data_IF_714646408290
#
_entry.id   IF_714646408290
#
_cell.length_a   1.000
_cell.length_b   1.000
_cell.length_c   1.000
_cell.angle_alpha   90.00
_cell.angle_beta   90.00
_cell.angle_gamma   90.00
#
_symmetry.space_group_name_H-M   'P 1'
#
loop_
_entity.id
_entity.type
_entity.pdbx_description
1 polymer ?
#
# COMPACT_ATOMS: atom_id res chain seq x y z
N UNK A 1 -13.81 2.53 -4.69
CA UNK A 1 -13.70 3.18 -3.73
C UNK A 1 -14.20 2.54 -2.34
N UNK A 2 -15.02 1.67 -2.58
CA UNK A 2 -15.03 0.52 -1.47
C UNK A 2 -13.83 -0.84 -1.19
N UNK A 3 -13.11 -0.22 -2.34
CA UNK A 3 -12.02 -1.60 -3.00
C UNK A 3 -10.70 -0.86 -2.44
N UNK A 4 -10.71 0.33 -2.82
CA UNK A 4 -9.27 0.86 -2.01
C UNK A 4 -9.48 1.30 -0.38
N UNK A 5 -10.58 1.33 0.11
CA UNK A 5 -10.44 1.62 1.28
C UNK A 5 -10.41 0.24 2.26
N UNK A 6 -11.07 -0.80 1.86
CA UNK A 6 -10.12 -1.96 2.15
C UNK A 6 -9.05 -2.85 1.95
N UNK A 7 -8.47 -1.92 0.61
CA UNK A 7 -7.01 -2.58 0.13
C UNK A 7 -6.01 -1.90 1.57
N UNK A 8 -6.44 -0.52 1.72
CA UNK A 8 -5.97 0.53 2.92
C UNK A 8 -6.33 -0.40 4.34
N UNK A 9 -6.72 -0.70 4.64
CA UNK A 9 -7.61 -1.56 5.65
C UNK A 9 -6.35 -2.90 6.16
N UNK A 10 -5.96 -3.71 4.95
CA UNK A 10 -5.52 -4.91 5.06
C UNK A 10 -3.79 -4.40 5.06
N UNK A 11 -3.30 -2.86 4.16
CA UNK A 11 -2.38 -2.73 4.11
C UNK A 11 -2.03 -2.11 5.76
N UNK A 12 -3.19 -1.14 6.58
CA UNK A 12 -2.58 -1.05 8.25
C UNK A 12 -2.43 -2.28 8.79
N UNK A 13 -3.78 -3.59 8.75
CA UNK A 13 -3.15 -4.70 9.35
C UNK A 13 -1.75 -4.89 9.26
N UNK A 14 -1.46 -5.58 8.11
CA UNK A 14 0.02 -5.60 8.00
C UNK A 14 1.22 -4.91 8.49
N UNK A 15 1.09 -3.44 8.46
CA UNK A 15 2.04 -2.22 8.72
C UNK A 15 1.85 -2.51 10.50
N UNK A 16 0.80 -2.55 11.02
CA UNK A 16 0.59 -2.87 12.23
C UNK A 16 1.64 -3.78 12.85
N UNK A 17 1.12 -5.39 11.96
CA UNK A 17 2.10 -6.52 12.33
C UNK A 17 3.80 -6.37 12.17
N UNK A 18 3.88 -5.57 11.08
CA UNK A 18 5.13 -5.26 10.83
C UNK A 18 6.28 -4.37 11.98
N UNK A 19 5.57 -3.21 12.03
CA UNK A 19 5.76 -2.57 13.23
C UNK A 19 5.91 -3.16 14.25
N UNK A 20 4.79 -3.93 14.74
CA UNK A 20 5.37 -4.83 15.99
C UNK A 20 6.41 -5.63 15.96
N UNK A 21 6.41 -6.14 15.36
CA UNK A 21 8.05 -7.14 14.44
C UNK A 21 8.68 -6.43 14.97
N UNK A 22 8.81 -5.54 14.44
CA UNK A 22 10.27 -4.76 14.44
C UNK A 22 10.63 -4.18 15.57
N UNK A 23 9.80 -3.86 16.51
CA UNK A 23 9.99 -3.73 18.22
C UNK A 23 10.36 -4.67 19.03
N UNK A 24 9.84 -5.66 18.61
CA UNK A 24 10.49 -6.98 19.17
C UNK A 24 12.08 -7.73 18.35
N UNK A 25 12.35 -6.75 18.15
CA UNK A 25 13.87 -7.35 17.74
C UNK A 25 14.81 -6.30 18.45
N UNK A 26 15.70 -7.05 19.51
CA UNK A 26 16.24 -6.63 20.46
C UNK A 26 17.43 -5.49 19.70
N UNK A 27 18.20 -5.77 18.93
CA UNK A 27 18.98 -4.61 18.43
C UNK A 27 18.39 -3.34 17.18
N UNK A 28 16.89 -3.49 17.07
CA UNK A 28 16.28 -2.76 16.28
C UNK A 28 16.29 -1.23 16.71
N UNK A 29 16.70 -0.04 16.13
CA UNK A 29 16.18 1.53 16.65
C UNK A 29 14.75 1.51 17.21
N UNK A 30 14.75 2.43 18.85
CA UNK A 30 13.67 2.71 19.02
C UNK A 30 13.80 3.93 19.79
N UNK A 31 12.69 5.04 18.98
CA UNK A 31 11.05 3.83 18.82
C UNK A 31 11.51 3.57 17.50
N UNK A 32 10.25 2.71 17.17
CA UNK A 32 9.83 2.15 15.64
C UNK A 32 9.14 3.10 14.98
N UNK A 33 9.54 4.31 14.29
CA UNK A 33 8.99 5.08 13.06
C UNK A 33 7.26 4.53 12.85
N UNK A 34 6.55 5.65 12.38
CA UNK A 34 5.17 5.12 11.93
C UNK A 34 5.50 4.42 9.85
N UNK A 35 5.01 3.43 10.20
CA UNK A 35 4.91 2.91 8.23
C UNK A 35 4.24 3.57 7.54
N UNK A 36 4.86 3.97 6.49
CA UNK A 36 4.51 4.96 5.68
C UNK A 36 3.49 4.01 4.33
N UNK A 37 2.16 4.20 4.35
CA UNK A 37 1.53 3.45 3.31
C UNK A 37 1.60 4.85 2.24
N UNK A 38 1.53 4.27 0.94
CA UNK A 38 1.30 4.68 -0.44
C UNK A 38 0.28 4.87 -0.85
N UNK A 39 -0.62 5.77 -1.03
CA UNK A 39 -2.48 5.78 -1.64
C UNK A 39 -2.40 6.12 -2.96
N UNK A 40 -2.73 5.82 -3.81
CA UNK A 40 -3.24 6.78 -5.10
C UNK A 40 -4.65 7.17 -4.89
N UNK A 41 -5.44 6.99 -3.97
CA UNK A 41 -6.84 6.95 -3.88
C UNK A 41 -6.83 8.48 -3.07
N UNK A 42 -6.67 9.63 -3.40
CA UNK A 42 -7.28 10.74 -2.74
C UNK A 42 -8.97 10.94 -1.49
N UNK A 43 -9.67 9.92 -2.23
CA UNK A 43 -10.80 9.90 -1.74
C UNK A 43 -10.93 8.88 -0.08
N UNK A 44 -9.75 7.85 -0.48
CA UNK A 44 -9.52 7.27 0.65
C UNK A 44 -8.79 7.72 1.96
N UNK A 45 -7.53 8.57 1.25
CA UNK A 45 -6.93 9.34 2.32
C UNK A 45 -7.67 10.32 2.76
N UNK A 46 -8.34 11.41 2.33
CA UNK A 46 -9.25 12.23 2.71
C UNK A 46 -10.22 11.86 3.74
N UNK A 47 -11.18 10.46 3.72
CA UNK A 47 -11.35 9.37 4.48
C UNK A 47 -11.15 9.72 5.95
N UNK A 48 -9.80 8.65 5.40
CA UNK A 48 -8.88 8.38 6.76
C UNK A 48 -8.72 9.74 8.10
N UNK A 49 -8.58 10.32 8.05
CA UNK A 49 -8.08 11.76 8.68
C UNK A 49 -10.04 12.45 8.80
N UNK A 50 -11.21 11.28 8.14
CA UNK A 50 -12.46 13.00 8.55
C UNK A 50 -12.66 12.14 10.02
N UNK A 51 -12.83 13.24 10.84
CA UNK A 51 -13.46 13.00 12.23
C UNK A 51 -15.03 12.06 12.20
N UNK A 52 -15.72 12.32 10.72
CA UNK A 52 -17.28 12.40 10.61
C UNK A 52 -17.20 11.77 9.12
N UNK A 53 -17.16 10.35 9.21
CA UNK A 53 -17.35 9.45 7.96
C UNK A 53 -18.16 8.07 8.55
N UNK A 54 -19.67 8.78 8.19
CA UNK A 54 -21.07 7.96 8.59
C UNK A 54 -21.12 6.94 7.75
N UNK A 55 -20.04 6.25 7.14
CA UNK A 55 -19.95 5.21 6.21
C UNK A 55 -21.25 4.33 5.74
N UNK A 56 -21.76 4.28 4.67
CA UNK A 56 -22.88 3.77 4.34
C UNK A 56 -23.64 2.22 4.38
N UNK A 57 -22.36 1.64 5.02
CA UNK A 57 -22.15 0.53 5.52
C UNK A 57 -21.62 -0.11 6.90
N UNK A 58 -22.39 -1.10 7.57
CA UNK A 58 -21.41 -1.38 9.29
C UNK A 58 -19.70 -1.51 8.84
N UNK A 59 -19.79 -2.65 7.57
CA UNK A 59 -18.40 -2.91 7.26
C UNK A 59 -17.32 -1.80 7.12
N UNK A 60 -17.81 -1.21 6.25
CA UNK A 60 -17.33 0.24 5.63
C UNK A 60 -16.84 1.16 6.88
N UNK A 61 -17.51 1.26 7.62
CA UNK A 61 -18.09 2.25 9.04
C UNK A 61 -16.65 1.28 10.24
N UNK A 62 -16.81 0.24 10.20
CA UNK A 62 -15.54 -0.75 10.99
C UNK A 62 -14.14 -0.66 10.25
N UNK A 63 -13.92 -0.71 9.10
CA UNK A 63 -12.92 -0.37 8.41
C UNK A 63 -12.52 1.07 8.48
N UNK A 64 -13.41 1.98 8.54
CA UNK A 64 -13.11 3.31 8.89
C UNK A 64 -12.17 3.76 10.42
N UNK A 65 -13.21 2.80 11.37
CA UNK A 65 -12.55 3.11 12.59
C UNK A 65 -11.36 2.29 12.54
N UNK A 66 -11.41 1.51 12.15
CA UNK A 66 -9.79 0.75 12.36
C UNK A 66 -9.07 1.43 11.95
N UNK A 67 -8.61 2.08 10.52
CA UNK A 67 -7.44 2.51 9.86
C UNK A 67 -7.57 4.35 10.50
N UNK A 68 -8.58 4.57 10.90
CA UNK A 68 -8.74 5.97 11.70
C UNK A 68 -7.73 6.00 13.33
N UNK A 69 -7.89 4.95 13.89
CA UNK A 69 -7.11 3.99 15.12
C UNK A 69 -5.80 3.55 14.50
N UNK A 70 -5.04 3.20 13.64
CA UNK A 70 -3.84 2.85 13.23
C UNK A 70 -3.39 4.51 13.20
N UNK A 71 -3.81 5.24 12.25
CA UNK A 71 -3.32 6.48 11.66
C UNK A 71 -3.27 7.40 13.56
N UNK A 72 -4.43 7.38 14.50
CA UNK A 72 -4.55 8.17 15.75
C UNK A 72 -3.21 7.96 16.58
N UNK A 73 -2.91 6.48 16.44
CA UNK A 73 -2.09 5.82 17.10
C UNK A 73 -0.64 6.44 16.72
N UNK A 74 -0.47 6.75 15.48
CA UNK A 74 0.59 6.68 14.71
C UNK A 74 1.62 5.71 14.25
N UNK A 75 0.74 4.75 14.15
CA UNK A 75 0.95 3.14 13.82
C UNK A 75 1.73 3.24 12.01
N UNK A 76 0.90 4.18 11.41
CA UNK A 76 0.89 4.33 10.25
C UNK A 76 1.11 5.47 10.04
N UNK A 77 1.42 6.13 8.70
CA UNK A 77 1.31 7.52 8.37
C UNK A 77 0.61 7.44 6.52
N UNK A 78 -0.16 8.13 5.62
CA UNK A 78 -0.33 7.41 4.55
C UNK A 78 0.11 9.40 3.72
N UNK A 79 0.62 8.81 2.23
CA UNK A 79 1.25 9.73 1.73
C UNK A 79 0.67 9.62 0.27
N UNK A 80 0.03 10.49 0.07
CA UNK A 80 -0.35 10.17 -1.46
C UNK A 80 0.70 10.19 -2.75
N UNK A 81 0.66 9.31 -3.66
CA UNK A 81 1.33 8.70 -4.63
C UNK A 81 0.42 9.28 -6.04
N UNK A 82 1.08 9.48 -6.83
CA UNK A 82 0.43 9.50 -8.33
C UNK A 82 0.33 8.31 -8.91
N UNK A 83 -1.15 7.56 -8.98
CA UNK A 83 -1.20 6.51 -10.01
C UNK A 83 -0.26 5.76 -10.57
N UNK A 84 0.33 6.69 -11.94
CA UNK A 84 1.20 5.96 -12.88
C UNK A 84 2.76 5.28 -12.02
N UNK A 85 2.88 6.23 -11.11
CA UNK A 85 3.72 5.64 -10.09
C UNK A 85 3.70 4.60 -8.89
N UNK A 86 2.47 4.17 -8.79
CA UNK A 86 1.75 3.44 -7.80
C UNK A 86 2.58 1.61 -8.33
N UNK A 87 3.68 1.28 -7.29
CA UNK A 87 4.14 0.27 -7.70
C UNK A 87 2.93 -1.34 -7.33
N UNK A 88 2.61 -1.10 -6.33
CA UNK A 88 1.29 -2.07 -6.48
C UNK A 88 0.30 -1.87 -7.78
N UNK A 89 0.30 -1.33 -8.46
CA UNK A 89 -1.14 -1.01 -9.38
C UNK A 89 -1.21 -2.41 -10.35
N UNK A 90 0.19 -2.80 -10.64
CA UNK A 90 0.14 -4.30 -11.41
C UNK A 90 -0.36 -5.67 -10.81
N UNK A 91 -0.33 -5.77 -9.24
CA UNK A 91 -1.04 -6.56 -8.60
C UNK A 91 -2.42 -6.33 -8.33
N UNK A 92 -3.22 -5.12 -8.91
CA UNK A 92 -4.64 -4.69 -8.46
C UNK A 92 -5.39 -4.80 -9.59
N UNK A 93 -4.18 -4.16 -10.95
CA UNK A 93 -5.40 -3.83 -11.94
C UNK A 93 -4.74 -4.30 -13.35
N UNK A 94 -5.63 -4.22 -14.57
CA UNK A 94 -4.68 -4.69 -15.82
C UNK A 94 -3.95 -3.75 -16.13
N UNK A 95 -2.71 -3.59 -16.23
CA UNK A 95 -2.16 -2.42 -16.48
C UNK A 95 -1.22 -2.50 -18.31
N UNK A 96 -0.89 -1.86 -19.00
CA UNK A 96 0.31 -1.62 -19.98
C UNK A 96 1.35 -2.94 -20.08
N UNK A 97 1.68 -3.18 -20.80
CA UNK A 97 3.33 -4.04 -21.08
C UNK A 97 4.10 -3.08 -20.48
N UNK A 98 4.43 -2.16 -21.01
CA UNK A 98 4.99 -0.63 -20.43
C UNK A 98 5.45 -0.30 -19.00
N UNK A 99 4.07 -0.41 -18.65
CA UNK A 99 4.27 0.02 -17.03
C UNK A 99 4.12 -1.08 -16.22
N UNK A 100 3.76 -2.09 -16.40
CA UNK A 100 4.32 -3.23 -16.02
C UNK A 100 5.70 -3.31 -15.14
N UNK A 101 6.49 -3.29 -17.08
CA UNK A 101 7.79 -3.10 -16.72
C UNK A 101 8.84 -2.33 -16.09
N UNK A 102 8.21 -1.12 -16.07
CA UNK A 102 8.74 0.29 -15.33
C UNK A 102 8.05 -0.23 -13.92
N UNK A 103 7.37 -0.30 -13.09
CA UNK A 103 6.96 -0.87 -11.85
C UNK A 103 7.69 -1.95 -11.78
N UNK A 104 7.77 -2.82 -12.38
CA UNK A 104 8.46 -4.29 -12.28
C UNK A 104 10.15 -3.64 -11.64
N UNK A 105 10.84 -3.07 -12.76
CA UNK A 105 12.26 -2.82 -12.39
C UNK A 105 12.03 -2.00 -10.66
N UNK A 106 10.82 -0.96 -10.49
CA UNK A 106 10.88 -0.09 -8.94
C UNK A 106 10.73 -1.13 -8.30
N UNK A 107 9.65 -1.75 -8.04
CA UNK A 107 9.65 -3.61 -7.23
C UNK A 107 11.11 -4.07 -6.59
N UNK A 108 12.38 -4.21 -7.77
CA UNK A 108 13.57 -4.29 -7.81
C UNK A 108 13.64 -5.98 -8.48
N UNK A 109 12.23 -5.80 -9.30
CA UNK A 109 12.40 -7.24 -9.92
C UNK A 109 12.95 -7.34 -11.29
N UNK A 110 13.90 -8.50 -11.56
CA UNK A 110 14.60 -8.56 -12.92
C UNK A 110 13.44 -8.63 -14.22
N UNK A 111 13.76 -7.58 -15.30
CA UNK A 111 12.71 -8.18 -16.44
C UNK A 111 13.45 -9.44 -16.96
N UNK A 112 12.10 -10.33 -17.53
CA UNK A 112 12.14 -11.65 -18.37
C UNK A 112 12.91 -11.32 -19.57
N UNK A 113 14.70 -11.38 -19.35
CA UNK A 113 15.27 -11.07 -20.93
C UNK A 113 14.50 -12.39 -21.89
N UNK A 114 14.20 -12.08 -22.38
CA UNK A 114 13.64 -13.07 -23.52
C UNK A 114 14.92 -13.60 -24.10
N UNK A 115 15.60 -14.58 -24.18
CA UNK A 115 16.56 -15.51 -24.76
C UNK A 115 16.02 -15.62 -26.12
N UNK A 116 16.30 -14.52 -27.24
CA UNK A 116 16.68 -14.66 -28.15
C UNK A 116 17.45 -15.43 -28.92
N UNK A 117 17.20 -16.62 -28.63
CA UNK A 117 18.15 -17.70 -29.49
C UNK A 117 18.09 -16.92 -31.37
N UNK A 118 19.39 -16.34 -31.47
CA UNK A 118 19.60 -16.28 -32.94
C UNK A 118 19.66 -17.98 -33.74
N UNK A 119 18.67 -19.02 -33.80
CA UNK A 119 18.81 -19.53 -35.06
C UNK A 119 19.48 -19.60 -36.04
N UNK A 120 20.71 -18.15 -36.66
CA UNK A 120 21.38 -18.26 -37.63
C UNK A 120 21.54 -19.66 -37.86
N UNK A 121 21.01 -20.52 -39.04
CA UNK A 121 21.86 -21.01 -39.72
C UNK A 121 22.20 -20.85 -40.83
#
# INVERSE_FOLDING_TARGET
>A
MESEFITLDKAGEEAEWLRNFLEDIYYWPKPVAPVCIHCDSQTAIGRTGSMIYNGKSHHIRRIHNTIRELFSSRIITIDNVKSKDNVSDPLTKGLSRERVERTSKEMGLRPRTSQYVDNST
#
